data_IF_985243395379
#
_entry.id   IF_985243395379
#
_cell.length_a   1.000
_cell.length_b   1.000
_cell.length_c   1.000
_cell.angle_alpha   90.00
_cell.angle_beta   90.00
_cell.angle_gamma   90.00
#
_symmetry.space_group_name_H-M   'P 1'
#
loop_
_entity.id
_entity.type
_entity.pdbx_description
1 polymer ?
#
# COMPACT_ATOMS: atom_id res chain seq x y z
N UNK A 1 2.04 -17.91 10.34
CA UNK A 1 3.29 -16.89 9.89
C UNK A 1 2.65 -15.11 9.83
N UNK A 2 3.60 -14.59 11.23
CA UNK A 2 3.17 -13.06 10.94
C UNK A 2 3.75 -12.62 9.84
N UNK A 3 3.52 -11.66 8.98
CA UNK A 3 3.82 -10.89 7.85
C UNK A 3 3.43 -10.08 8.01
N UNK A 4 4.36 -8.72 7.39
CA UNK A 4 3.93 -7.47 7.46
C UNK A 4 4.55 -6.76 6.15
N UNK A 5 4.16 -5.96 5.53
CA UNK A 5 4.28 -4.84 4.19
C UNK A 5 4.73 -3.72 5.17
N UNK A 6 6.04 -3.33 4.54
CA UNK A 6 6.51 -2.13 4.40
C UNK A 6 6.02 -1.12 2.63
N UNK A 7 5.03 -0.43 3.30
CA UNK A 7 4.64 0.43 2.37
C UNK A 7 5.13 1.56 2.23
N UNK A 8 5.67 2.36 1.38
CA UNK A 8 6.22 3.31 0.40
C UNK A 8 5.20 4.02 -0.43
N UNK A 9 5.00 5.55 0.44
CA UNK A 9 4.44 6.41 -0.71
C UNK A 9 5.08 7.51 -0.95
N UNK A 10 5.68 7.52 -1.91
CA UNK A 10 6.62 8.72 -2.96
C UNK A 10 5.44 9.60 -3.18
N UNK A 11 5.57 10.92 -2.71
CA UNK A 11 4.85 12.26 -3.12
C UNK A 11 6.36 13.43 -3.64
N UNK A 12 6.19 13.55 -4.64
CA UNK A 12 7.44 14.51 -4.77
C UNK A 12 8.61 14.13 -4.77
N UNK A 13 9.58 14.68 -3.60
CA UNK A 13 10.62 14.25 -2.57
C UNK A 13 10.75 13.27 -2.14
N UNK A 14 9.91 13.46 -1.18
CA UNK A 14 9.83 12.99 0.25
C UNK A 14 9.15 11.48 -0.15
N UNK A 15 9.74 10.62 0.72
CA UNK A 15 9.17 9.28 0.52
C UNK A 15 8.88 9.09 2.37
N UNK A 16 7.16 8.69 2.59
CA UNK A 16 7.22 8.04 3.79
C UNK A 16 6.73 6.86 3.69
N UNK A 17 7.74 5.87 3.96
CA UNK A 17 7.28 4.57 4.71
C UNK A 17 6.66 3.99 5.92
N UNK A 18 5.98 3.41 5.91
CA UNK A 18 5.25 2.97 7.44
C UNK A 18 5.01 0.80 6.83
N UNK A 19 5.28 0.51 8.31
CA UNK A 19 5.14 -1.34 7.71
C UNK A 19 3.53 -1.40 9.16
N UNK A 20 2.43 -1.95 8.17
CA UNK A 20 1.46 -2.54 8.56
C UNK A 20 1.52 -4.03 7.87
N UNK A 21 0.98 -4.52 9.72
CA UNK A 21 0.73 -6.06 9.49
C UNK A 21 -0.52 -6.82 8.59
N UNK A 22 -0.43 -8.16 7.91
CA UNK A 22 -1.48 -8.42 6.63
C UNK A 22 -2.66 -8.38 7.42
N UNK A 23 -3.02 -9.00 9.26
CA UNK A 23 -4.20 -8.58 9.05
C UNK A 23 -4.95 -7.31 9.00
N UNK A 24 -4.24 -6.56 9.37
CA UNK A 24 -4.23 -5.07 9.10
C UNK A 24 -4.86 -4.47 7.49
N UNK A 25 -3.85 -5.25 6.42
CA UNK A 25 -4.31 -5.09 5.40
C UNK A 25 -5.62 -6.07 4.83
N UNK A 26 -5.84 -7.29 5.22
CA UNK A 26 -7.00 -7.78 5.01
C UNK A 26 -8.16 -7.11 5.99
N UNK A 27 -8.25 -6.50 6.97
CA UNK A 27 -9.07 -5.55 7.53
C UNK A 27 -9.76 -4.84 6.47
N UNK A 28 -8.57 -3.91 6.02
CA UNK A 28 -8.87 -2.04 5.32
C UNK A 28 -9.66 -2.92 4.19
N UNK A 29 -9.13 -4.06 3.06
CA UNK A 29 -9.44 -4.74 1.80
C UNK A 29 -11.18 -4.91 2.47
N UNK A 30 -11.52 -5.40 3.71
CA UNK A 30 -12.54 -5.81 3.30
C UNK A 30 -13.49 -4.56 4.04
N UNK A 31 -12.98 -3.29 4.03
CA UNK A 31 -13.81 -2.10 4.99
C UNK A 31 -14.02 -0.91 4.36
N UNK A 32 -12.97 -1.22 3.01
CA UNK A 32 -12.64 0.08 2.44
C UNK A 32 -14.18 0.23 1.37
N UNK A 33 -14.41 1.69 1.29
CA UNK A 33 -15.45 2.25 0.63
C UNK A 33 -15.61 1.70 -0.55
N UNK A 34 -17.26 1.07 -1.05
CA UNK A 34 -17.31 0.44 -2.65
C UNK A 34 -17.18 1.67 -3.35
N UNK A 35 -16.18 1.38 -4.68
CA UNK A 35 -15.84 2.48 -5.27
C UNK A 35 -15.67 1.21 -6.64
N UNK A 36 -15.99 1.17 -8.00
CA UNK A 36 -15.56 0.20 -8.98
C UNK A 36 -14.42 -0.05 -9.30
N UNK A 37 -13.40 0.52 -9.16
CA UNK A 37 -11.82 0.52 -9.79
C UNK A 37 -11.55 -0.14 -8.24
N UNK A 38 -11.86 -0.22 -6.93
CA UNK A 38 -11.34 -0.62 -5.76
C UNK A 38 -11.93 -1.91 -5.43
N UNK A 39 -13.38 -2.22 -5.92
CA UNK A 39 -14.15 -3.50 -5.78
C UNK A 39 -12.92 -4.53 -6.75
N UNK A 40 -12.59 -4.48 -8.21
CA UNK A 40 -11.70 -5.66 -8.39
C UNK A 40 -10.34 -5.69 -8.29
N UNK A 41 -9.80 -4.64 -7.84
CA UNK A 41 -8.70 -4.69 -6.82
C UNK A 41 -8.73 -5.22 -5.12
N UNK A 42 -9.85 -4.78 -4.54
CA UNK A 42 -9.73 -5.69 -3.70
C UNK A 42 -10.07 -6.85 -3.79
N UNK A 43 -10.93 -7.68 -4.21
CA UNK A 43 -10.67 -9.20 -4.75
C UNK A 43 -9.90 -9.87 -5.25
N UNK A 44 -9.31 -9.41 -6.19
CA UNK A 44 -7.76 -9.68 -6.23
C UNK A 44 -6.42 -9.24 -5.08
N UNK A 45 -6.77 -8.05 -4.42
CA UNK A 45 -5.65 -8.29 -3.40
C UNK A 45 -5.81 -9.57 -2.50
N UNK A 46 -7.48 -9.73 -2.27
CA UNK A 46 -7.86 -10.64 -1.12
C UNK A 46 -7.54 -12.31 -1.57
N UNK A 47 -7.49 -12.82 -3.29
CA UNK A 47 -7.19 -13.47 -3.37
C UNK A 47 -5.65 -13.86 -3.17
N UNK A 48 -4.85 -13.35 -3.79
CA UNK A 48 -3.50 -13.51 -4.02
C UNK A 48 -2.86 -13.37 -2.50
N UNK A 49 -3.39 -12.66 -1.33
CA UNK A 49 -3.02 -13.09 0.02
C UNK A 49 -3.39 -14.04 0.75
N UNK A 50 -4.31 -14.91 -0.01
CA UNK A 50 -5.13 -16.03 0.80
C UNK A 50 -3.98 -17.19 0.13
N UNK A 51 -3.63 -17.06 -0.86
CA UNK A 51 -2.88 -17.95 -1.61
C UNK A 51 -1.53 -18.30 -1.20
N UNK A 52 -0.35 -16.83 -1.86
CA UNK A 52 0.97 -16.35 -1.55
C UNK A 52 0.89 -15.10 -1.37
N UNK A 53 0.87 -14.78 0.20
CA UNK A 53 0.98 -13.34 0.50
C UNK A 53 2.32 -12.80 0.57
N UNK A 54 3.00 -13.68 0.60
CA UNK A 54 4.65 -13.51 0.42
C UNK A 54 4.92 -13.04 -1.07
N UNK A 55 4.43 -13.28 -2.27
CA UNK A 55 4.26 -13.35 -4.09
C UNK A 55 4.65 -12.22 -3.93
N UNK A 56 4.83 -12.09 -5.66
CA UNK A 56 5.38 -10.73 -6.31
C UNK A 56 3.65 -10.17 -7.11
N UNK A 57 2.77 -10.75 -7.65
CA UNK A 57 1.62 -10.49 -7.49
C UNK A 57 0.71 -10.19 -6.17
N UNK A 58 1.09 -10.75 -4.99
CA UNK A 58 -0.02 -10.19 -3.85
C UNK A 58 0.91 -9.00 -3.46
N UNK A 59 2.40 -8.72 -3.26
CA UNK A 59 2.43 -6.99 -3.67
C UNK A 59 1.92 -6.21 -4.31
N UNK A 60 2.29 -6.77 -5.70
CA UNK A 60 2.16 -6.02 -6.85
C UNK A 60 0.11 -5.73 -6.84
N UNK A 61 -0.80 -6.16 -6.41
CA UNK A 61 -1.99 -6.13 -5.89
C UNK A 61 -2.35 -4.67 -4.61
N UNK A 62 -1.26 -5.47 -3.72
CA UNK A 62 -1.19 -4.24 -2.61
C UNK A 62 -0.71 -2.89 -3.15
N UNK A 63 0.11 -2.94 -3.93
CA UNK A 63 0.88 -1.78 -4.02
C UNK A 63 -0.19 -0.80 -4.95
N UNK A 64 -1.35 -1.32 -5.86
CA UNK A 64 -2.16 -0.98 -6.70
C UNK A 64 -3.54 -0.48 -5.65
N UNK A 65 -3.88 -1.40 -4.60
CA UNK A 65 -4.60 -0.90 -3.47
C UNK A 65 -4.29 0.54 -2.67
N UNK A 66 -3.56 0.53 -2.62
CA UNK A 66 -2.95 1.48 -1.88
C UNK A 66 -2.79 2.50 -2.68
N UNK A 67 -2.54 2.63 -4.08
CA UNK A 67 -2.55 3.86 -4.85
C UNK A 67 -3.64 4.21 -5.32
N UNK A 68 -4.91 3.09 -5.47
CA UNK A 68 -6.26 3.69 -5.91
C UNK A 68 -6.89 3.90 -4.57
N UNK A 69 -6.84 3.61 -3.37
CA UNK A 69 -7.32 4.35 -2.15
C UNK A 69 -6.85 5.23 -1.85
N UNK A 70 -5.37 5.89 -2.14
CA UNK A 70 -5.06 7.71 -1.91
C UNK A 70 -5.25 8.17 -3.33
N UNK A 71 -5.59 7.95 -4.97
CA UNK A 71 -6.01 8.55 -5.19
C UNK A 71 -7.85 9.04 -5.10
N UNK A 72 -8.45 7.94 -4.62
CA UNK A 72 -10.04 8.17 -4.00
C UNK A 72 -9.85 9.56 -3.07
N UNK A 73 -8.76 9.07 -2.14
CA UNK A 73 -8.53 10.36 -0.77
C UNK A 73 -8.94 11.33 -1.30
N UNK A 74 -7.39 11.66 -2.49
CA UNK A 74 -7.06 12.98 -2.85
C UNK A 74 -8.30 13.51 -3.92
N UNK A 75 -9.23 12.70 -4.46
CA UNK A 75 -10.60 13.36 -5.18
C UNK A 75 -10.93 13.74 -4.08
N UNK A 76 -11.45 12.86 -3.60
CA UNK A 76 -12.15 13.36 -1.98
C UNK A 76 -12.09 14.80 -1.38
N UNK A 77 -10.44 15.02 -1.50
CA UNK A 77 -10.14 16.12 -0.80
C UNK A 77 -10.23 17.08 -1.72
N UNK A 78 -9.90 16.89 -2.99
CA UNK A 78 -10.03 18.11 -4.09
C UNK A 78 -11.37 18.67 -4.70
N UNK A 79 -12.37 17.68 -4.13
CA UNK A 79 -14.08 17.96 -4.64
C UNK A 79 -14.50 18.90 -3.37
N UNK A 80 -13.30 19.36 -2.15
CA UNK A 80 -12.88 20.62 -1.25
C UNK A 80 -12.11 21.55 -1.85
N UNK A 81 -11.05 21.39 -2.13
CA UNK A 81 -9.97 22.40 -2.58
C UNK A 81 -9.70 22.39 -4.01
N UNK A 82 -9.41 23.63 -4.91
CA UNK A 82 -8.76 23.75 -5.66
C UNK A 82 -7.46 23.05 -6.58
N UNK A 83 -7.68 22.36 -7.66
CA UNK A 83 -7.24 21.11 -8.15
C UNK A 83 -5.62 21.56 -8.20
N UNK A 84 -4.82 20.32 -7.37
CA UNK A 84 -3.73 19.94 -7.62
C UNK A 84 -3.20 18.62 -7.86
N UNK A 85 -2.54 17.92 -9.36
CA UNK A 85 -2.86 16.25 -9.08
C UNK A 85 -1.42 16.47 -9.09
N UNK A 86 -1.02 15.93 -7.32
CA UNK A 86 0.46 15.93 -6.99
C UNK A 86 0.68 14.45 -7.73
N UNK A 87 1.58 14.31 -8.35
CA UNK A 87 2.11 12.56 -8.76
C UNK A 87 2.51 12.23 -7.68
N UNK A 88 2.10 10.75 -7.36
CA UNK A 88 2.11 9.81 -6.30
C UNK A 88 2.43 8.53 -6.51
N UNK A 89 3.56 8.04 -5.94
CA UNK A 89 4.29 7.14 -6.81
C UNK A 89 4.03 5.85 -5.46
N UNK A 90 3.09 4.53 -5.35
CA UNK A 90 3.74 3.64 -4.21
C UNK A 90 4.53 2.63 -4.31
N UNK A 91 5.49 1.90 -3.22
CA UNK A 91 5.78 0.59 -3.48
C UNK A 91 5.35 -0.54 -2.07
N UNK A 92 5.25 -1.26 -2.14
CA UNK A 92 4.86 -2.03 -1.38
C UNK A 92 6.34 -3.51 -1.48
N UNK A 93 6.46 -3.81 -0.05
CA UNK A 93 7.78 -4.90 -0.29
C UNK A 93 7.13 -5.60 1.36
N UNK A 94 6.89 -7.18 1.00
CA UNK A 94 6.93 -8.20 1.93
C UNK A 94 8.01 -7.91 2.97
N UNK A 95 7.94 -7.93 4.30
CA UNK A 95 8.66 -8.33 5.28
C UNK A 95 8.21 -9.44 6.31
N UNK A 96 8.65 -10.97 6.45
CA UNK A 96 8.55 -11.23 7.31
C UNK A 96 9.28 -10.76 8.75
N UNK A 97 8.20 -11.11 9.39
CA UNK A 97 8.67 -11.11 11.55
C UNK A 97 9.77 -12.14 11.68
N UNK A 98 10.84 -11.44 11.62
CA UNK A 98 11.40 -12.75 12.13
C UNK A 98 13.10 -12.43 11.60
N UNK A 99 13.05 -11.21 10.28
CA UNK A 99 14.60 -10.92 10.01
C UNK A 99 14.21 -9.36 10.11
N UNK A 100 15.40 -8.87 11.66
CA UNK A 100 15.57 -7.48 11.85
C UNK A 100 16.35 -6.73 11.12
N UNK A 101 15.46 -6.29 9.77
CA UNK A 101 15.87 -4.92 8.90
C UNK A 101 15.84 -4.07 9.87
N UNK A 102 16.77 -3.28 10.93
CA UNK A 102 16.73 -2.25 11.13
C UNK A 102 17.06 -1.30 9.66
N UNK A 103 16.63 -0.19 9.78
CA UNK A 103 17.24 0.63 8.47
C UNK A 103 17.93 1.64 9.98
N UNK A 104 19.06 1.26 9.88
CA UNK A 104 20.04 2.53 10.38
C UNK A 104 20.68 2.52 9.71
N UNK A 105 21.20 3.91 9.10
CA UNK A 105 22.16 5.33 8.61
C UNK A 105 22.78 4.12 7.80
N UNK A 106 22.63 4.56 6.32
CA UNK A 106 23.96 4.35 5.55
C UNK A 106 24.31 5.89 4.67
N UNK A 107 25.13 6.76 5.58
CA UNK A 107 24.92 7.67 4.77
C UNK A 107 26.00 7.45 3.12
N UNK A 108 25.21 7.78 1.79
CA UNK A 108 25.73 7.92 0.81
C UNK A 108 27.22 8.55 0.53
N UNK A 109 27.96 7.99 0.78
CA UNK A 109 29.69 9.06 0.67
C UNK A 109 29.68 8.15 -0.86
#
# INVERSE_FOLDING_TARGET
MDISYDIGIKIEEEVHTFRVPLWFIRWLLLHVPSDAVLDGIVINALNSITHEPTGDVAVAEICDFFTELLYLELDWQASNVQEIRVPVQIQARVVPRGISIIPGNVPLS
#
